data_IF_827865025016
#
_entry.id   IF_827865025016
#
_cell.length_a   1.000
_cell.length_b   1.000
_cell.length_c   1.000
_cell.angle_alpha   90.00
_cell.angle_beta   90.00
_cell.angle_gamma   90.00
#
_symmetry.space_group_name_H-M   'P 1'
#
loop_
_entity.id
_entity.type
_entity.pdbx_description
1 polymer ?
#
# COMPACT_ATOMS: atom_id res chain seq x y z
N UNK A 1 15.59 -4.33 -2.44
CA UNK A 1 15.56 -5.87 -2.68
C UNK A 1 16.87 -6.70 -1.77
N UNK A 2 17.96 -6.86 -2.39
CA UNK A 2 18.90 -7.22 -1.76
C UNK A 2 19.38 -7.48 -0.31
N UNK A 3 19.51 -6.65 0.84
CA UNK A 3 19.23 -6.10 2.20
C UNK A 3 18.01 -7.47 2.19
N UNK A 4 17.14 -7.46 1.82
CA UNK A 4 15.81 -8.04 2.34
C UNK A 4 16.11 -9.70 1.89
N UNK A 5 16.70 -9.65 0.75
CA UNK A 5 17.24 -11.10 0.49
C UNK A 5 17.95 -12.08 1.16
N UNK A 6 19.04 -11.34 1.79
CA UNK A 6 20.22 -11.30 2.94
C UNK A 6 19.29 -11.52 4.17
N UNK A 7 18.28 -10.83 4.67
CA UNK A 7 17.90 -10.93 6.11
C UNK A 7 16.66 -12.31 5.98
N UNK A 8 16.56 -12.75 4.69
CA UNK A 8 15.99 -14.19 4.70
C UNK A 8 14.18 -13.94 4.45
N UNK A 9 13.47 -12.58 4.71
CA UNK A 9 12.61 -12.14 5.12
C UNK A 9 11.57 -13.23 3.85
N UNK A 10 10.57 -13.75 4.45
CA UNK A 10 9.56 -14.64 4.11
C UNK A 10 8.29 -13.40 3.08
N UNK A 11 7.82 -12.35 3.67
CA UNK A 11 7.21 -11.39 2.81
C UNK A 11 7.95 -10.30 2.93
N UNK A 12 8.52 -9.56 1.72
CA UNK A 12 8.49 -8.28 1.56
C UNK A 12 8.05 -7.17 0.97
N UNK A 13 7.82 -5.96 1.12
CA UNK A 13 7.59 -4.98 1.21
C UNK A 13 8.15 -4.23 0.14
N UNK A 14 7.71 -3.77 -1.42
CA UNK A 14 8.22 -2.78 -2.42
C UNK A 14 8.78 -1.53 -1.44
N UNK A 15 9.35 -1.16 -2.04
CA UNK A 15 10.06 0.11 -1.00
C UNK A 15 9.10 1.48 -2.47
N UNK A 16 8.90 2.23 -0.88
CA UNK A 16 7.79 3.21 -1.22
C UNK A 16 8.28 4.58 -0.69
N UNK A 17 7.77 5.78 -0.84
CA UNK A 17 7.23 7.13 0.02
C UNK A 17 5.78 7.12 0.30
N UNK A 18 5.81 7.72 1.46
CA UNK A 18 4.94 8.35 2.47
C UNK A 18 4.60 9.45 2.73
N UNK A 19 4.34 10.52 2.30
CA UNK A 19 4.11 12.00 3.10
C UNK A 19 3.15 11.99 3.85
N UNK A 20 4.09 12.93 4.99
CA UNK A 20 3.32 13.39 6.05
C UNK A 20 1.64 14.09 5.66
N UNK A 21 0.61 14.17 6.51
CA UNK A 21 -0.35 14.90 6.00
C UNK A 21 -0.31 15.70 7.18
N UNK A 22 -0.98 17.08 6.68
CA UNK A 22 -1.66 17.04 5.68
C UNK A 22 -0.64 17.17 4.75
N UNK A 23 -0.90 17.11 3.59
CA UNK A 23 0.10 17.59 2.13
C UNK A 23 -0.87 17.90 0.79
N UNK A 24 -0.23 18.56 0.05
CA UNK A 24 -1.11 19.10 -0.73
C UNK A 24 -0.95 17.86 -1.90
N UNK A 25 -2.48 17.88 -3.07
CA UNK A 25 -2.63 16.85 -4.07
C UNK A 25 -1.27 17.02 -5.07
N UNK A 26 -0.87 18.23 -5.51
CA UNK A 26 0.53 17.98 -6.34
C UNK A 26 1.64 17.05 -5.30
N UNK A 27 2.01 17.25 -4.27
CA UNK A 27 2.72 16.34 -2.96
C UNK A 27 2.55 15.09 -3.02
N UNK A 28 1.35 14.79 -3.08
CA UNK A 28 0.87 13.49 -2.61
C UNK A 28 1.02 12.70 -4.23
N UNK A 29 1.04 13.46 -5.30
CA UNK A 29 1.02 12.71 -6.73
C UNK A 29 1.97 12.36 -6.57
N UNK A 30 2.97 13.54 -6.57
CA UNK A 30 4.84 13.23 -7.10
C UNK A 30 4.84 11.91 -6.25
N UNK A 31 4.79 11.64 -5.22
CA UNK A 31 5.17 10.81 -3.66
C UNK A 31 4.66 9.39 -4.87
N UNK A 32 3.52 9.59 -4.95
CA UNK A 32 2.58 8.31 -5.06
C UNK A 32 3.05 7.65 -6.65
N UNK A 33 3.87 8.85 -7.66
CA UNK A 33 4.10 8.12 -8.81
C UNK A 33 5.55 7.94 -8.85
N UNK A 34 6.25 8.65 -7.72
CA UNK A 34 7.53 8.05 -7.30
C UNK A 34 7.20 6.51 -6.51
N UNK A 35 6.64 6.41 -5.78
CA UNK A 35 6.19 4.66 -5.04
C UNK A 35 6.30 3.53 -6.09
N UNK A 36 5.52 4.62 -7.39
CA UNK A 36 5.26 3.62 -8.12
C UNK A 36 6.65 2.87 -9.27
N UNK A 37 7.39 3.81 -9.51
CA UNK A 37 8.24 3.47 -10.11
C UNK A 37 9.33 2.94 -9.49
N UNK A 38 9.16 3.00 -7.88
CA UNK A 38 9.90 2.37 -7.01
C UNK A 38 9.60 0.80 -7.20
N UNK A 39 7.92 0.90 -6.90
CA UNK A 39 7.40 -0.54 -6.95
C UNK A 39 7.74 -1.23 -7.87
N UNK A 40 7.99 -0.98 -9.19
CA UNK A 40 8.43 -2.12 -10.81
C UNK A 40 9.93 -2.22 -9.80
N UNK A 41 10.64 -1.03 -10.07
CA UNK A 41 12.44 -2.09 -9.17
C UNK A 41 12.43 -2.92 -8.77
N UNK A 42 11.21 -2.61 -7.77
CA UNK A 42 11.38 -4.17 -6.65
C UNK A 42 10.55 -5.24 -6.56
N UNK A 43 9.67 -5.08 -8.23
CA UNK A 43 9.72 -6.58 -8.35
C UNK A 43 10.51 -6.76 -9.61
N UNK A 44 11.32 -5.88 -10.13
CA UNK A 44 12.73 -6.50 -11.28
C UNK A 44 13.39 -7.17 -10.42
N UNK A 45 13.85 -6.57 -9.05
CA UNK A 45 15.32 -6.97 -8.23
C UNK A 45 14.58 -8.37 -7.47
N UNK A 46 13.51 -8.20 -7.36
CA UNK A 46 13.02 -9.39 -6.23
C UNK A 46 13.04 -10.72 -7.41
N UNK A 47 12.58 -10.52 -8.85
CA UNK A 47 12.44 -11.20 -9.49
C UNK A 47 11.57 -13.19 -8.90
N UNK A 48 11.54 -13.85 -8.98
CA UNK A 48 10.95 -15.61 -8.76
C UNK A 48 12.19 -16.49 -7.65
N UNK A 49 10.88 -15.90 -6.28
CA UNK A 49 11.43 -16.55 -5.37
C UNK A 49 10.50 -17.64 -4.62
N UNK A 50 10.54 -19.01 -5.22
CA UNK A 50 9.54 -19.68 -4.45
C UNK A 50 9.50 -19.82 -2.89
N UNK A 51 8.60 -19.59 -2.47
CA UNK A 51 8.59 -19.98 -1.36
C UNK A 51 8.22 -18.29 -0.23
N UNK A 52 9.03 -17.23 -1.17
CA UNK A 52 8.54 -15.84 -0.55
C UNK A 52 7.65 -15.00 -1.36
N UNK A 53 7.30 -13.94 -1.00
CA UNK A 53 6.09 -12.97 -1.39
C UNK A 53 6.61 -11.58 -1.44
N UNK A 54 6.32 -10.70 -2.11
CA UNK A 54 6.61 -9.62 -2.47
C UNK A 54 5.15 -8.90 -2.95
N UNK A 55 5.00 -7.92 -1.81
CA UNK A 55 3.94 -6.89 -1.48
C UNK A 55 3.82 -5.50 -1.92
N UNK A 56 2.93 -4.91 -2.67
CA UNK A 56 2.77 -3.66 -3.20
C UNK A 56 1.78 -3.18 -2.88
N UNK A 57 3.00 -1.77 -2.33
CA UNK A 57 1.88 -0.77 -1.41
C UNK A 57 1.22 0.20 -2.38
N UNK A 58 -0.49 0.05 -1.94
CA UNK A 58 -1.42 1.24 -2.41
C UNK A 58 -0.67 2.80 -1.78
N UNK A 59 -0.31 3.63 -2.91
CA UNK A 59 -0.28 5.26 -1.93
C UNK A 59 -0.72 6.49 -2.45
N UNK A 60 -1.38 7.23 -2.29
CA UNK A 60 -2.60 8.16 -3.08
C UNK A 60 -3.31 9.24 -1.97
N UNK A 61 -2.33 9.46 -0.72
CA UNK A 61 -3.03 9.89 0.50
C UNK A 61 -4.54 10.07 0.87
N UNK A 62 -4.99 10.75 0.43
CA UNK A 62 -6.64 11.01 0.75
C UNK A 62 -7.60 10.98 -0.12
N UNK A 63 -6.41 11.14 -1.62
CA UNK A 63 -7.53 11.42 -2.82
C UNK A 63 -7.78 10.17 -3.55
N UNK A 64 -8.79 10.12 -3.93
CA UNK A 64 -9.57 9.16 -4.36
C UNK A 64 -8.73 8.42 -5.65
N UNK A 65 -8.41 9.46 -6.61
CA UNK A 65 -7.86 9.68 -8.01
C UNK A 65 -6.87 9.01 -8.22
N UNK A 66 -5.54 9.28 -7.17
CA UNK A 66 -4.58 9.00 -6.71
C UNK A 66 -4.34 7.55 -6.65
N UNK A 67 -5.41 6.97 -5.56
CA UNK A 67 -5.71 5.85 -4.49
C UNK A 67 -5.78 5.05 -6.14
N UNK A 68 -6.99 5.28 -6.94
CA UNK A 68 -7.49 4.52 -8.42
C UNK A 68 -5.92 4.38 -9.01
N UNK A 69 -5.21 5.71 -9.25
CA UNK A 69 -4.24 4.89 -10.64
C UNK A 69 -3.00 4.34 -9.88
N UNK A 70 -3.02 4.78 -8.46
CA UNK A 70 -1.64 3.40 -7.53
C UNK A 70 -2.14 2.27 -8.11
N UNK A 71 -3.42 1.96 -7.50
CA UNK A 71 -3.72 0.46 -7.83
C UNK A 71 -3.77 -0.13 -9.18
N UNK A 72 -4.30 0.07 -10.14
CA UNK A 72 -4.41 0.51 -11.59
C UNK A 72 -2.77 -0.26 -11.69
N UNK A 73 -1.74 0.48 -11.71
CA UNK A 73 -0.40 0.25 -12.05
C UNK A 73 0.22 -0.62 -10.34
N UNK A 74 -0.04 -0.78 -9.86
CA UNK A 74 0.43 -2.04 -8.91
C UNK A 74 -0.48 -3.43 -9.57
N UNK A 75 -1.62 -2.94 -10.07
CA UNK A 75 -2.49 -4.78 -10.70
C UNK A 75 -1.38 -4.62 -11.93
N UNK A 76 -1.04 -3.91 -12.82
CA UNK A 76 -0.58 -4.01 -13.56
C UNK A 76 0.93 -4.78 -13.74
N UNK A 77 2.09 -4.41 -12.37
CA UNK A 77 3.45 -4.75 -12.22
C UNK A 77 3.21 -6.40 -11.51
N UNK A 78 1.72 -6.81 -11.03
CA UNK A 78 1.41 -7.83 -10.55
C UNK A 78 2.50 -8.23 -8.98
N UNK A 79 1.77 -8.31 -8.24
CA UNK A 79 1.99 -8.58 -6.80
C UNK A 79 1.84 -10.00 -6.09
N UNK A 80 2.49 -10.24 -5.31
CA UNK A 80 1.71 -11.23 -4.22
C UNK A 80 0.42 -11.32 -3.28
N UNK A 81 0.66 -9.86 -2.75
CA UNK A 81 -0.40 -9.12 -1.92
C UNK A 81 0.23 -7.92 -2.30
N UNK A 82 -1.01 -7.15 -1.42
CA UNK A 82 -0.99 -5.43 -1.33
C UNK A 82 -1.19 -4.72 -0.05
N UNK A 83 -0.46 -4.02 0.03
CA UNK A 83 -0.68 -3.31 1.23
C UNK A 83 -1.54 -1.99 0.97
N UNK A 84 -2.01 -0.68 1.99
CA UNK A 84 -2.91 0.12 1.98
C UNK A 84 -1.78 1.07 2.79
N UNK A 85 -1.38 1.23 2.18
CA UNK A 85 0.36 2.66 2.56
C UNK A 85 -0.45 4.34 2.97
N UNK A 86 0.45 4.86 3.48
CA UNK A 86 -0.18 6.22 3.46
C UNK A 86 -1.43 6.96 4.61
N UNK A 87 -1.29 5.96 5.78
CA UNK A 87 -2.93 5.50 6.80
C UNK A 87 -2.20 6.10 8.14
N UNK A 88 -3.08 6.07 9.07
CA UNK A 88 -2.61 6.51 10.12
C UNK A 88 -1.08 7.37 10.23
N UNK A 89 -1.09 8.30 9.40
CA UNK A 89 0.09 9.46 9.67
C UNK A 89 -0.07 10.89 9.40
N UNK A 90 -1.18 11.27 10.18
CA UNK A 90 -1.32 12.41 10.79
C UNK A 90 -3.23 12.79 10.36
N UNK A 91 -4.12 12.10 9.45
CA UNK A 91 -5.40 12.20 9.12
C UNK A 91 -6.20 11.79 9.84
N UNK A 92 -6.02 11.51 11.02
CA UNK A 92 -7.18 11.46 12.21
C UNK A 92 -7.83 9.79 11.56
N UNK A 93 -9.00 9.20 13.04
CA UNK A 93 -9.48 8.16 12.51
C UNK A 93 -10.86 7.70 11.38
N UNK A 94 -11.36 9.14 10.84
CA UNK A 94 -12.50 9.23 10.48
C UNK A 94 -12.07 9.23 8.62
N UNK A 95 -10.88 10.18 8.45
CA UNK A 95 -10.56 9.99 7.15
C UNK A 95 -9.65 9.33 6.87
N UNK A 96 -8.89 8.13 7.69
CA UNK A 96 -8.64 6.73 7.68
C UNK A 96 -9.50 5.64 7.04
N UNK A 97 -10.98 5.93 7.81
CA UNK A 97 -11.88 5.07 7.58
C UNK A 97 -12.76 5.37 6.53
N UNK A 98 -13.02 6.90 6.09
CA UNK A 98 -13.17 7.19 4.73
C UNK A 98 -12.68 6.37 3.35
N UNK A 99 -11.07 6.63 3.30
CA UNK A 99 -10.28 6.04 2.34
C UNK A 99 -10.63 4.96 2.52
N UNK A 100 -10.75 3.83 3.58
CA UNK A 100 -11.23 2.25 3.73
C UNK A 100 -12.27 2.08 3.45
N UNK A 101 -13.48 3.00 3.40
CA UNK A 101 -14.75 2.52 2.19
C UNK A 101 -14.48 2.62 0.54
N UNK A 102 -13.51 2.59 -0.08
CA UNK A 102 -13.17 2.47 -1.19
C UNK A 102 -11.77 1.93 -2.01
N UNK A 103 -10.72 2.34 -1.17
CA UNK A 103 -9.42 2.00 -1.30
C UNK A 103 -9.30 0.36 -1.31
N UNK A 104 -9.39 -0.46 -0.84
CA UNK A 104 -9.53 -2.23 -0.60
C UNK A 104 -10.06 -2.49 -2.02
N UNK A 105 -10.96 -2.15 -2.47
CA UNK A 105 -12.32 -2.64 -3.42
C UNK A 105 -11.38 -2.27 -4.97
N UNK A 106 -10.56 -1.09 -4.98
CA UNK A 106 -9.78 -1.19 -5.86
C UNK A 106 -8.60 -1.99 -6.22
N UNK A 107 -8.49 -3.43 -5.16
CA UNK A 107 -7.05 -3.66 -5.19
C UNK A 107 -7.87 -5.21 -5.51
N UNK A 108 -6.89 -6.63 -5.81
CA UNK A 108 -7.52 -7.68 -6.25
C UNK A 108 -7.70 -8.39 -5.39
N UNK A 109 -9.09 -9.17 -5.27
CA UNK A 109 -9.98 -9.85 -4.36
C UNK A 109 -9.38 -10.79 -3.79
N UNK A 110 -8.64 -11.62 -5.03
CA UNK A 110 -8.16 -13.05 -4.39
C UNK A 110 -6.62 -12.87 -3.89
N UNK A 111 -6.15 -11.36 -3.50
CA UNK A 111 -4.53 -11.41 -3.21
C UNK A 111 -4.85 -11.29 -1.49
N UNK A 112 -3.70 -11.39 -0.67
CA UNK A 112 -3.79 -10.96 0.57
C UNK A 112 -3.45 -9.22 0.59
N UNK A 113 -4.52 -8.85 1.40
CA UNK A 113 -4.60 -7.14 1.72
C UNK A 113 -4.14 -6.90 2.81
N UNK A 114 -2.91 -6.17 3.13
CA UNK A 114 -2.31 -5.62 4.26
C UNK A 114 -2.68 -4.40 4.75
N UNK A 115 -3.19 -3.70 5.82
CA UNK A 115 -3.42 -2.29 6.37
C UNK A 115 -2.21 -2.20 7.05
N UNK A 116 -1.49 -0.99 6.85
CA UNK A 116 -0.44 -0.52 7.24
C UNK A 116 -0.23 0.26 8.44
N UNK A 117 0.60 0.52 9.54
CA UNK A 117 0.58 1.59 10.64
C UNK A 117 -0.66 1.54 11.57
N UNK A 118 -1.57 0.87 11.07
CA UNK A 118 -2.95 0.69 12.07
C UNK A 118 -3.25 -0.41 12.67
N UNK A 119 -3.10 0.23 14.43
CA UNK A 119 -2.64 -0.22 15.50
C UNK A 119 -3.88 -0.59 16.69
N UNK A 120 -4.37 0.27 16.94
CA UNK A 120 -5.32 0.65 18.36
C UNK A 120 -6.42 -0.49 17.70
N UNK A 121 -6.72 -1.30 19.08
CA UNK A 121 -8.09 -2.05 18.68
C UNK A 121 -9.19 -1.38 17.97
N UNK A 122 -9.60 0.09 18.17
CA UNK A 122 -10.91 0.72 17.73
C UNK A 122 -10.60 0.54 16.51
N UNK A 123 -9.14 1.32 15.88
CA UNK A 123 -8.95 1.25 14.09
C UNK A 123 -9.43 -0.09 13.74
N UNK A 124 -8.69 -1.67 14.44
CA UNK A 124 -8.47 -2.90 13.87
C UNK A 124 -10.25 -3.18 13.67
N UNK A 125 -11.00 -2.68 14.62
CA UNK A 125 -12.60 -3.30 14.53
C UNK A 125 -13.12 -2.56 13.21
N UNK A 126 -12.69 -1.43 13.58
CA UNK A 126 -13.05 -0.66 12.45
C UNK A 126 -12.55 -0.73 10.79
N UNK A 127 -11.29 -0.98 11.09
CA UNK A 127 -11.18 -1.10 9.48
C UNK A 127 -11.44 -2.92 8.67
N UNK A 128 -11.97 -3.86 9.96
CA UNK A 128 -12.57 -5.21 9.75
C UNK A 128 -14.21 -5.23 9.36
N UNK A 129 -14.38 -3.85 9.77
CA UNK A 129 -16.28 -3.80 9.40
C UNK A 129 -16.10 -3.18 7.98
N UNK A 130 -14.95 -2.58 7.65
CA UNK A 130 -15.31 -1.95 6.00
C UNK A 130 -14.50 -2.67 5.37
N UNK A 131 -13.60 -3.22 5.52
CA UNK A 131 -12.68 -4.07 4.35
C UNK A 131 -12.60 -5.41 5.02
N UNK A 132 -12.51 -6.38 4.37
CA UNK A 132 -12.38 -7.62 4.20
C UNK A 132 -11.03 -7.90 4.13
N UNK A 133 -10.29 -8.02 5.22
CA UNK A 133 -8.92 -8.55 5.47
C UNK A 133 -8.90 -10.05 5.40
#
# INVERSE_FOLDING_TARGET
>A
MEIQKMLGSDIVMCFDECPALPSSHERISDSMQLSMRWAQRSRDAFGDRPGHALFGIQQGGLEQDLRAKSAEILRSIEFDGYALGGLAVGEGQEEMFRVLDFAPDMLPIDKPRYLMGVGKPTDIVGAVKGVWI
#
